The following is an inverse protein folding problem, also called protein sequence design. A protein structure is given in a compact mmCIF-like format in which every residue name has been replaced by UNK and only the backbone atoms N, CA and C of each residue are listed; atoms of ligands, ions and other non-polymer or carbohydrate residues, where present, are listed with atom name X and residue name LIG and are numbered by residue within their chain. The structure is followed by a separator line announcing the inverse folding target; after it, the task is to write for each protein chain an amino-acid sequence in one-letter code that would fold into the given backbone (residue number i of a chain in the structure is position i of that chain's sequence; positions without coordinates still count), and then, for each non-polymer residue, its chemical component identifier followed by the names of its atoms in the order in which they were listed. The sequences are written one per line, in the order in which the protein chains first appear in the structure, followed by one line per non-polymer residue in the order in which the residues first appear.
data_IF_188795594148
#
_entry.id   IF_188795594148
#
_cell.length_a   1.000
_cell.length_b   1.000
_cell.length_c   1.000
_cell.angle_alpha   90.00
_cell.angle_beta   90.00
_cell.angle_gamma   90.00
#
_symmetry.space_group_name_H-M   'P 1'
#
loop_
_entity.id
_entity.type
_entity.pdbx_description
1 polymer ?
#
# COMPACT_ATOMS: atom_id res chain seq x y z
N UNK A 1 -7.23 21.37 0.92
CA UNK A 1 -5.77 20.41 0.77
C UNK A 1 -4.85 21.33 0.10
N UNK A 2 -3.85 20.79 0.54
CA UNK A 2 -2.66 21.67 0.11
C UNK A 2 -2.07 20.55 -1.08
N UNK A 3 -2.05 21.05 -2.38
CA UNK A 3 -1.23 20.35 -3.78
C UNK A 3 -0.03 19.80 -3.40
N UNK A 4 0.64 19.67 -2.60
CA UNK A 4 1.55 18.83 -2.38
C UNK A 4 1.15 17.58 -1.48
N UNK A 5 0.15 17.60 -0.87
CA UNK A 5 -0.87 16.47 -0.29
C UNK A 5 -1.51 15.72 -1.54
N UNK A 6 -2.18 16.08 -2.23
CA UNK A 6 -3.19 15.51 -3.03
C UNK A 6 -2.24 14.59 -3.89
N UNK A 7 -1.38 14.81 -4.58
CA UNK A 7 -0.65 14.30 -5.65
C UNK A 7 -0.25 12.58 -4.48
N UNK A 8 0.65 12.69 -3.64
CA UNK A 8 0.57 11.26 -2.79
C UNK A 8 -0.43 10.66 -2.51
N UNK A 9 -1.42 11.47 -1.93
CA UNK A 9 -2.56 10.49 -1.03
C UNK A 9 -3.34 10.11 -2.08
N UNK A 10 -2.97 10.41 -4.13
CA UNK A 10 -3.97 10.19 -4.67
C UNK A 10 -2.59 8.87 -5.30
N UNK A 11 -1.76 8.69 -5.54
CA UNK A 11 -0.56 7.40 -5.52
C UNK A 11 -1.15 6.58 -4.68
N UNK A 12 -1.24 6.80 -3.45
CA UNK A 12 -1.50 5.89 -2.13
C UNK A 12 -3.09 4.99 -2.77
N UNK A 13 -4.40 5.84 -2.91
CA UNK A 13 -5.88 5.51 -3.51
C UNK A 13 -5.64 4.77 -4.18
N UNK A 14 -5.25 4.76 -5.68
CA UNK A 14 -4.79 4.35 -6.92
C UNK A 14 -4.25 2.95 -6.83
N UNK A 15 -3.27 2.86 -6.40
CA UNK A 15 -2.45 1.48 -5.84
C UNK A 15 -2.68 1.00 -5.04
N UNK A 16 -3.72 0.92 -4.00
CA UNK A 16 -4.12 0.34 -3.18
C UNK A 16 -5.26 -0.41 -3.90
N UNK A 17 -6.24 0.38 -4.51
CA UNK A 17 -7.19 -0.03 -5.65
C UNK A 17 -6.75 -1.06 -6.76
N UNK A 18 -5.50 -0.45 -7.29
CA UNK A 18 -4.91 -1.72 -8.19
C UNK A 18 -4.63 -2.78 -7.98
N UNK A 19 -3.89 -3.07 -6.31
CA UNK A 19 -2.95 -4.19 -5.89
C UNK A 19 -4.69 -4.72 -5.59
N UNK A 20 -5.76 -4.19 -5.06
CA UNK A 20 -6.82 -4.90 -4.85
C UNK A 20 -7.96 -5.70 -6.21
N UNK A 21 -7.29 -5.02 -7.14
CA UNK A 21 -7.52 -5.10 -8.29
C UNK A 21 -6.94 -6.69 -8.88
N UNK A 22 -5.51 -6.63 -8.81
CA UNK A 22 -4.72 -7.51 -9.36
C UNK A 22 -4.70 -9.18 -8.65
N UNK A 23 -5.66 -9.11 -7.54
CA UNK A 23 -5.81 -10.56 -6.87
C UNK A 23 -7.34 -10.29 -6.46
N UNK A 24 -8.42 -9.83 -7.27
CA UNK A 24 -9.69 -10.34 -7.32
C UNK A 24 -10.03 -11.50 -7.60
N UNK A 25 -11.20 -12.17 -7.08
CA UNK A 25 -11.44 -13.15 -7.35
C UNK A 25 -10.11 -14.72 -6.96
N UNK A 26 -9.03 -14.17 -6.37
CA UNK A 26 -7.48 -15.00 -6.16
C UNK A 26 -7.67 -15.44 -4.87
N UNK A 27 -6.92 -16.54 -4.56
CA UNK A 27 -6.94 -16.65 -3.35
C UNK A 27 -5.23 -16.76 -3.15
N UNK A 28 -5.06 -16.87 -2.12
CA UNK A 28 -3.24 -16.97 -1.68
C UNK A 28 -2.97 -17.53 -2.52
N UNK A 29 -2.81 -19.10 -2.73
CA UNK A 29 -2.42 -20.04 -3.79
C UNK A 29 -2.06 -19.60 -4.95
N UNK A 30 -3.40 -19.17 -5.73
CA UNK A 30 -3.20 -18.99 -7.34
C UNK A 30 -1.94 -17.51 -7.21
N UNK A 31 -2.12 -16.65 -6.39
CA UNK A 31 -1.21 -15.25 -6.26
C UNK A 31 0.40 -15.68 -6.28
N UNK A 32 0.32 -16.79 -4.77
CA UNK A 32 1.68 -17.55 -4.41
C UNK A 32 2.57 -18.04 -6.01
N UNK A 33 1.83 -18.48 -6.74
CA UNK A 33 2.51 -19.03 -7.99
C UNK A 33 2.31 -18.51 -8.85
N UNK A 34 2.05 -17.02 -9.00
CA UNK A 34 1.74 -16.51 -10.19
C UNK A 34 2.54 -15.31 -10.28
N UNK A 35 3.66 -15.45 -10.76
CA UNK A 35 5.20 -14.41 -10.76
C UNK A 35 4.31 -12.75 -11.32
N UNK A 36 3.73 -12.96 -12.25
CA UNK A 36 3.34 -12.06 -13.05
C UNK A 36 2.49 -11.26 -11.71
N UNK A 37 1.51 -11.96 -11.37
CA UNK A 37 0.32 -11.10 -10.52
C UNK A 37 1.25 -10.26 -9.14
N UNK A 38 2.52 -11.61 -8.50
CA UNK A 38 3.31 -11.14 -7.52
C UNK A 38 3.71 -9.79 -7.78
N UNK A 39 4.42 -9.64 -8.96
CA UNK A 39 5.48 -9.05 -9.40
C UNK A 39 4.29 -7.56 -9.39
N UNK A 40 3.72 -7.59 -9.91
CA UNK A 40 2.51 -6.62 -10.21
C UNK A 40 2.26 -5.66 -8.78
N UNK A 41 1.62 -6.68 -8.02
CA UNK A 41 0.99 -5.99 -6.54
C UNK A 41 2.14 -5.77 -5.63
N UNK A 42 3.63 -6.14 -5.92
CA UNK A 42 4.58 -5.93 -5.09
C UNK A 42 5.17 -4.69 -5.78
N UNK A 43 4.84 -3.90 -6.97
CA UNK A 43 5.69 -2.63 -7.60
C UNK A 43 4.24 -1.65 -6.95
N UNK A 44 2.82 -2.14 -6.87
CA UNK A 44 2.00 -1.21 -5.93
C UNK A 44 2.26 -0.94 -4.55
N UNK A 45 2.72 -1.86 -3.87
CA UNK A 45 2.65 -1.83 -2.50
C UNK A 45 4.51 -0.80 -2.73
N UNK A 46 5.43 -1.02 -3.49
CA UNK A 46 6.44 -0.14 -3.36
C UNK A 46 6.11 1.49 -3.46
N UNK A 47 5.44 1.34 -4.69
CA UNK A 47 4.69 3.19 -5.03
C UNK A 47 3.84 4.00 -3.73
N UNK A 48 3.05 3.39 -2.76
CA UNK A 48 2.48 3.21 -1.67
C UNK A 48 3.50 3.74 -0.82
N UNK A 49 4.46 2.61 -0.62
CA UNK A 49 5.83 2.92 0.47
C UNK A 49 6.42 4.16 -0.03
N UNK A 50 7.00 4.49 -1.25
CA UNK A 50 7.49 6.07 -1.51
C UNK A 50 6.65 6.87 -0.75
N UNK A 51 5.34 7.01 -1.81
CA UNK A 51 4.00 8.06 -1.47
C UNK A 51 4.19 7.95 -0.53
N UNK A 52 3.89 7.30 0.52
CA UNK A 52 3.83 7.52 2.10
C UNK A 52 4.86 8.87 2.35
N UNK A 53 6.23 8.34 1.90
CA UNK A 53 6.86 9.35 2.53
C UNK A 53 7.44 10.43 1.96
N UNK A 54 6.29 10.89 1.13
CA UNK A 54 5.80 11.94 0.69
C UNK A 54 4.97 12.79 1.12
N UNK A 55 4.09 12.05 2.11
CA UNK A 55 3.21 12.88 2.94
C UNK A 55 3.63 14.08 3.85
N UNK A 56 3.20 15.48 4.31
CA UNK A 56 3.18 16.12 5.49
C UNK A 56 3.33 15.50 6.69
N UNK A 57 3.89 15.70 7.65
CA UNK A 57 4.19 15.14 9.01
C UNK A 57 2.76 15.47 9.57
N UNK A 58 1.93 16.45 9.41
CA UNK A 58 0.52 17.32 9.52
C UNK A 58 -0.48 16.27 9.03
N UNK A 59 -0.57 15.35 8.46
CA UNK A 59 -1.32 14.50 7.66
C UNK A 59 -0.80 12.97 8.60
N UNK A 60 0.46 13.05 8.41
CA UNK A 60 0.60 11.72 9.32
C UNK A 60 0.12 12.03 10.71
N UNK A 61 0.37 13.11 11.17
CA UNK A 61 -0.20 13.12 12.68
C UNK A 61 -1.53 13.00 13.02
N UNK A 62 -2.12 13.17 12.06
CA UNK A 62 -3.76 13.29 12.26
C UNK A 62 -4.56 11.77 12.61
N UNK A 63 -3.26 10.97 11.44
CA UNK A 63 -3.85 9.46 12.01
C UNK A 63 -2.50 8.15 12.56
N UNK A 64 -2.22 8.89 13.65
CA UNK A 64 -1.45 7.96 14.85
C UNK A 64 -1.77 6.62 14.63
N UNK A 65 -2.57 6.22 14.14
CA UNK A 65 -3.03 4.61 14.28
C UNK A 65 -2.60 3.99 13.15
N UNK A 66 -2.21 4.47 12.15
CA UNK A 66 -1.44 4.19 11.42
C UNK A 66 0.21 4.05 11.31
N UNK A 67 0.79 2.64 11.15
CA UNK A 67 1.88 2.74 11.67
C UNK A 67 2.96 2.99 10.17
N UNK A 68 3.08 4.66 10.29
CA UNK A 68 3.94 5.24 9.27
C UNK A 68 4.93 4.64 8.75
N UNK A 69 5.89 4.45 10.01
CA UNK A 69 7.16 4.07 9.87
C UNK A 69 7.57 2.64 8.72
N UNK A 70 6.62 1.86 9.53
CA UNK A 70 6.42 0.21 8.37
C UNK A 70 5.90 0.42 7.36
N UNK A 71 4.59 1.48 6.87
CA UNK A 71 4.25 1.80 5.48
C UNK A 71 5.58 2.20 4.70
N UNK A 72 5.92 3.11 5.09
CA UNK A 72 7.38 4.11 4.42
C UNK A 72 8.53 3.03 3.89
N UNK A 73 8.58 1.62 4.95
CA UNK A 73 9.64 0.69 5.03
C UNK A 73 9.15 -0.79 4.45
N UNK A 74 7.93 -0.64 4.07
CA UNK A 74 7.43 -1.59 3.55
C UNK A 74 8.07 -1.92 2.48
N UNK A 75 8.49 -0.79 1.73
CA UNK A 75 8.76 -1.26 0.22
C UNK A 75 10.35 -2.51 0.34
N UNK A 76 11.40 -2.03 1.22
CA UNK A 76 12.47 -3.04 1.23
C UNK A 76 12.43 -4.35 1.68
N UNK A 77 11.19 -4.61 2.17
CA UNK A 77 11.12 -5.94 2.96
C UNK A 77 10.67 -6.65 1.53
N UNK A 78 9.57 -6.33 0.79
CA UNK A 78 9.39 -6.70 -0.70
C UNK A 78 10.41 -7.25 -1.04
N UNK A 79 11.99 -6.39 -1.34
CA UNK A 79 13.02 -6.32 -2.50
C UNK A 79 13.80 -7.69 -1.55
N UNK A 80 13.87 -7.22 -0.48
CA UNK A 80 14.82 -8.54 0.27
C UNK A 80 14.43 -9.86 0.73
N UNK A 81 13.08 -10.29 0.97
CA UNK A 81 12.65 -11.57 1.31
C UNK A 81 12.14 -12.42 0.08
N UNK A 82 12.40 -13.85 0.39
CA UNK A 82 11.95 -14.58 -0.85
C UNK A 82 10.98 -15.12 -1.05
N UNK A 83 10.45 -15.31 -2.27
CA UNK A 83 8.88 -16.41 -2.71
C UNK A 83 8.20 -16.14 -1.43
N UNK A 84 8.44 -17.67 -0.95
CA UNK A 84 6.87 -17.61 -0.29
C UNK A 84 6.94 -16.35 1.09
N UNK A 85 7.78 -16.13 1.73
CA UNK A 85 7.90 -15.38 2.57
C UNK A 85 6.78 -13.76 2.29
N UNK A 86 7.86 -13.49 1.42
CA UNK A 86 7.26 -12.30 0.45
C UNK A 86 6.21 -12.53 -0.07
N UNK A 87 5.47 -13.33 -0.67
CA UNK A 87 4.20 -13.35 -0.95
C UNK A 87 3.10 -13.26 -0.14
N UNK A 88 3.39 -14.15 1.50
CA UNK A 88 2.61 -14.70 2.55
C UNK A 88 2.13 -12.78 2.65
N UNK A 89 3.44 -11.92 3.27
CA UNK A 89 3.41 -10.37 3.38
C UNK A 89 2.80 -9.68 2.50
N UNK A 90 2.76 -9.73 1.35
CA UNK A 90 1.93 -8.68 0.35
C UNK A 90 0.74 -9.47 0.33
N UNK A 91 0.29 -10.68 0.25
CA UNK A 91 -1.08 -10.94 0.40
C UNK A 91 -1.50 -10.53 1.77
N UNK A 92 -0.74 -10.57 3.01
CA UNK A 92 -1.68 -9.86 4.28
C UNK A 92 -1.49 -8.75 4.20
N UNK A 93 -0.71 -8.19 3.80
CA UNK A 93 -0.88 -6.49 3.47
C UNK A 93 -2.38 -6.10 2.38
N UNK A 94 -2.61 -6.83 1.32
CA UNK A 94 -3.66 -6.35 0.21
C UNK A 94 -5.02 -6.80 1.46
N UNK A 95 -4.99 -7.62 1.95
CA UNK A 95 -6.16 -8.61 2.60
C UNK A 95 -6.70 -7.35 3.67
N UNK A 96 -5.35 -7.24 4.56
CA UNK A 96 -5.96 -6.47 5.92
C UNK A 96 -5.18 -5.29 6.49
N UNK A 97 -3.72 -4.65 5.67
CA UNK A 97 -2.92 -3.73 6.17
C UNK A 97 -3.44 -2.37 5.25
N UNK A 98 -3.84 -2.72 4.54
CA UNK A 98 -4.32 -1.67 3.19
C UNK A 98 -5.73 -1.41 3.43
N UNK A 99 -6.43 -2.07 4.02
CA UNK A 99 -7.69 -1.34 4.41
C UNK A 99 -8.02 -0.20 5.27
N UNK A 100 -6.98 -0.21 6.29
CA UNK A 100 -6.94 0.88 7.18
C UNK A 100 -6.53 2.10 6.49
N UNK A 101 -4.94 1.84 6.16
CA UNK A 101 -4.56 3.08 5.02
C UNK A 101 -5.83 3.48 4.37
N UNK A 102 -6.24 2.80 3.88
CA UNK A 102 -7.03 3.47 2.31
C UNK A 102 -8.33 4.44 3.02
N UNK A 103 -8.95 4.40 4.33
CA UNK A 103 -10.07 4.78 4.87
C UNK A 103 -9.36 6.42 4.99
N UNK A 104 -8.21 5.96 5.87
CA UNK A 104 -7.40 7.56 6.15
C UNK A 104 -7.14 8.36 4.90
N UNK A 105 -6.79 7.43 3.73
CA UNK A 105 -6.49 8.41 2.39
C UNK A 105 -7.50 9.09 2.23
N UNK A 106 -8.70 8.17 1.60
CA UNK A 106 -9.85 8.72 1.25
C UNK A 106 -10.74 10.41 2.04
N UNK A 107 -10.36 9.88 3.49
CA UNK A 107 -10.78 10.83 4.38
C UNK A 107 -9.94 12.38 4.06
N UNK A 108 -8.58 11.95 4.02
CA UNK A 108 -7.62 13.02 3.63
C UNK A 108 -8.12 13.76 2.30
N UNK A 109 -8.15 13.13 1.60
CA UNK A 109 -8.81 13.39 0.22
C UNK A 109 -10.00 14.33 0.54
N UNK A 110 -11.00 13.88 0.96
CA UNK A 110 -12.20 14.40 1.65
C UNK A 110 -12.37 15.35 1.74
N UNK A 111 -11.29 16.38 2.83
CA UNK A 111 -10.78 16.94 3.78
C UNK A 111 -10.95 18.72 2.24
N UNK A 112 -10.29 18.26 1.46
CA UNK A 112 -9.65 19.06 0.26
C UNK A 112 -11.35 20.11 -0.23
#
# INVERSE_FOLDING_TARGET
MRSESAAPLRDIEHHIQLAAEFVAGLEYEAVRHDTRTLYAVVRCLEIISEASRRLPDEVKARHPSIPWKDVAGAGNVYRHEYEDVAAKVVWDTVQIAQQALREVIVAELGRG
#
